data_IF_335917626784
#
_entry.id   IF_335917626784
#
_cell.length_a   1.000
_cell.length_b   1.000
_cell.length_c   1.000
_cell.angle_alpha   90.00
_cell.angle_beta   90.00
_cell.angle_gamma   90.00
#
_symmetry.space_group_name_H-M   'P 1'
#
loop_
_entity.id
_entity.type
_entity.pdbx_description
1 polymer ?
#
# COMPACT_ATOMS: atom_id res chain seq x y z
N UNK A 1 17.94 7.86 -6.59
CA UNK A 1 17.91 9.05 -7.10
C UNK A 1 18.78 9.74 -6.65
N UNK A 2 19.29 9.67 -5.23
CA UNK A 2 20.60 10.47 -5.14
C UNK A 2 21.89 9.90 -5.59
N UNK A 3 21.71 8.50 -5.82
CA UNK A 3 23.05 7.58 -6.24
C UNK A 3 23.25 8.33 -7.69
N UNK A 4 22.07 8.00 -8.69
CA UNK A 4 21.90 8.89 -9.63
C UNK A 4 22.50 10.18 -10.21
N UNK A 5 21.89 11.23 -9.14
CA UNK A 5 22.76 12.85 -8.98
C UNK A 5 23.87 12.77 -8.95
N UNK A 6 24.54 11.80 -7.83
CA UNK A 6 25.90 11.96 -7.80
C UNK A 6 26.93 11.69 -8.88
N UNK A 7 26.50 10.38 -9.51
CA UNK A 7 27.28 9.77 -11.07
C UNK A 7 27.04 11.11 -11.95
N UNK A 8 25.75 11.39 -11.92
CA UNK A 8 25.73 13.27 -13.06
C UNK A 8 26.55 14.33 -12.75
N UNK A 9 26.98 14.62 -11.47
CA UNK A 9 28.20 15.46 -10.80
C UNK A 9 29.17 15.04 -11.01
N UNK A 10 29.59 13.80 -10.99
CA UNK A 10 31.22 13.57 -10.96
C UNK A 10 31.50 13.47 -12.50
N UNK A 11 30.91 12.82 -13.60
CA UNK A 11 30.80 13.05 -14.95
C UNK A 11 30.64 14.18 -15.34
N UNK A 12 30.45 15.53 -15.06
CA UNK A 12 30.36 16.61 -15.29
C UNK A 12 31.76 17.09 -14.81
N UNK A 13 31.83 17.05 -13.53
CA UNK A 13 33.01 17.47 -13.04
C UNK A 13 34.28 16.85 -13.78
N UNK A 14 34.47 15.36 -14.22
CA UNK A 14 35.36 14.95 -15.13
C UNK A 14 35.95 15.51 -16.49
N UNK A 15 34.17 15.54 -17.05
CA UNK A 15 34.25 16.38 -18.18
C UNK A 15 34.96 17.81 -18.45
N UNK A 16 34.75 18.90 -17.20
CA UNK A 16 35.33 20.12 -16.87
C UNK A 16 36.68 19.68 -16.61
N UNK A 17 37.36 19.19 -15.59
CA UNK A 17 38.62 18.82 -15.31
C UNK A 17 39.34 18.39 -17.22
N UNK A 18 38.81 17.64 -17.71
CA UNK A 18 39.26 17.12 -19.53
C UNK A 18 38.94 18.33 -19.97
N UNK A 19 38.53 19.71 -20.05
CA UNK A 19 38.39 20.94 -20.99
C UNK A 19 39.62 21.73 -20.33
N UNK A 20 40.12 21.59 -19.06
CA UNK A 20 41.28 22.77 -18.33
C UNK A 20 42.74 22.20 -18.70
N UNK A 21 42.67 20.79 -18.92
CA UNK A 21 44.50 20.22 -18.81
C UNK A 21 44.76 19.71 -20.63
N UNK A 22 46.08 20.66 -20.62
CA UNK A 22 46.61 21.17 -22.12
C UNK A 22 47.23 19.69 -22.03
N UNK A 23 47.87 19.15 -21.21
CA UNK A 23 49.01 18.34 -21.71
C UNK A 23 48.59 16.55 -21.53
N UNK A 24 48.94 15.98 -22.49
CA UNK A 24 49.33 13.99 -22.79
C UNK A 24 48.56 13.63 -21.72
N UNK A 25 49.72 13.87 -20.24
CA UNK A 25 49.44 13.13 -19.27
C UNK A 25 47.90 12.78 -18.53
N UNK A 26 47.07 14.55 -18.56
CA UNK A 26 45.99 14.57 -18.18
C UNK A 26 44.79 14.28 -19.16
N UNK A 27 44.93 14.00 -19.75
CA UNK A 27 44.08 12.98 -20.58
C UNK A 27 43.90 11.82 -20.59
N UNK A 28 44.66 11.00 -20.83
CA UNK A 28 44.95 9.85 -20.22
C UNK A 28 44.51 9.80 -18.19
N UNK A 29 44.78 10.30 -17.45
CA UNK A 29 44.57 10.22 -16.68
C UNK A 29 42.74 10.23 -16.12
N UNK A 30 42.22 11.51 -16.93
CA UNK A 30 41.11 11.60 -17.21
C UNK A 30 39.88 10.72 -17.62
N UNK A 31 40.47 10.44 -18.69
CA UNK A 31 39.50 8.83 -19.22
C UNK A 31 39.73 7.67 -18.47
N UNK A 32 41.11 7.19 -17.80
CA UNK A 32 40.99 6.15 -16.33
C UNK A 32 40.12 6.16 -15.52
N UNK A 33 39.78 7.68 -14.87
CA UNK A 33 38.81 7.96 -13.99
C UNK A 33 37.57 8.10 -14.47
N UNK A 34 37.02 8.32 -15.58
CA UNK A 34 35.72 8.46 -16.35
C UNK A 34 35.49 6.40 -16.47
N UNK A 35 36.40 5.97 -16.65
CA UNK A 35 36.63 4.70 -16.79
C UNK A 35 36.14 3.90 -15.50
N UNK A 36 37.13 4.32 -14.44
CA UNK A 36 37.01 3.56 -13.27
C UNK A 36 35.60 4.02 -13.06
N UNK A 37 34.66 5.35 -13.02
CA UNK A 37 33.38 5.89 -12.58
C UNK A 37 32.56 5.04 -13.21
N UNK A 38 32.86 4.86 -14.31
CA UNK A 38 31.28 3.51 -15.24
C UNK A 38 31.88 2.53 -14.50
N UNK A 39 32.76 1.79 -14.44
CA UNK A 39 33.03 0.31 -14.01
C UNK A 39 32.37 0.09 -12.64
N UNK A 40 32.48 1.63 -11.40
CA UNK A 40 32.06 1.85 -10.20
C UNK A 40 30.49 1.59 -10.10
N UNK A 41 29.65 2.83 -11.22
CA UNK A 41 28.86 2.62 -11.78
C UNK A 41 27.97 1.09 -12.11
N UNK A 42 28.67 0.18 -12.90
CA UNK A 42 28.34 -1.50 -13.03
C UNK A 42 28.84 -1.70 -12.20
N UNK A 43 29.05 -1.41 -11.53
CA UNK A 43 29.47 -2.59 -9.89
C UNK A 43 28.52 -2.68 -8.94
N UNK A 44 28.15 -1.37 -8.70
CA UNK A 44 27.88 -1.09 -7.66
C UNK A 44 26.61 -0.17 -7.45
N UNK A 45 26.03 0.45 -9.07
CA UNK A 45 24.94 1.34 -9.33
C UNK A 45 23.79 0.26 -8.95
N UNK A 46 23.76 -0.77 -9.17
CA UNK A 46 22.60 -2.08 -9.34
C UNK A 46 22.14 -2.13 -7.97
N UNK A 47 20.88 -1.14 -7.42
CA UNK A 47 20.42 -2.02 -6.60
C UNK A 47 20.50 -3.49 -6.36
N UNK A 48 21.05 -3.80 -4.97
CA UNK A 48 20.66 -5.21 -5.17
C UNK A 48 19.20 -5.67 -5.39
N UNK A 49 19.06 -7.17 -5.50
CA UNK A 49 17.97 -7.46 -6.13
C UNK A 49 17.04 -7.19 -4.80
N UNK A 50 15.87 -6.70 -3.94
CA UNK A 50 15.35 -6.70 -2.70
C UNK A 50 15.03 -8.93 -2.80
N UNK A 51 15.34 -9.28 -1.73
CA UNK A 51 15.50 -10.25 -1.37
C UNK A 51 13.68 -10.88 -1.43
N UNK A 52 13.07 -11.80 -2.32
CA UNK A 52 12.24 -12.09 -2.12
C UNK A 52 10.63 -11.12 -2.95
N UNK A 53 11.45 -9.85 -3.71
CA UNK A 53 10.82 -9.73 -4.23
C UNK A 53 9.91 -9.67 -5.82
N UNK A 54 8.85 -10.03 -5.96
CA UNK A 54 7.67 -10.64 -6.50
C UNK A 54 7.23 -9.59 -7.42
N UNK A 55 6.95 -8.82 -7.19
CA UNK A 55 6.36 -7.19 -7.94
C UNK A 55 6.81 -6.50 -7.66
N UNK A 56 6.76 -5.30 -8.36
CA UNK A 56 6.63 -3.81 -8.02
C UNK A 56 6.44 -3.12 -9.23
N UNK A 57 5.88 -1.95 -8.95
CA UNK A 57 5.09 -1.18 -9.43
C UNK A 57 5.45 0.70 -9.23
N UNK A 58 5.59 1.79 -9.63
CA UNK A 58 5.34 2.73 -9.30
C UNK A 58 3.56 3.43 -9.53
N UNK A 59 2.70 3.32 -8.75
CA UNK A 59 1.51 4.29 -9.07
C UNK A 59 1.27 5.57 -8.88
N UNK A 60 0.49 6.55 -9.04
CA UNK A 60 0.77 8.16 -8.64
C UNK A 60 0.78 8.30 -7.62
N UNK A 61 0.63 7.41 -7.08
CA UNK A 61 0.47 7.84 -5.14
C UNK A 61 1.75 6.96 -4.66
N UNK A 62 1.85 5.93 -4.77
CA UNK A 62 3.41 5.12 -3.84
C UNK A 62 3.87 4.31 -5.10
N UNK A 63 4.83 3.81 -4.23
CA UNK A 63 5.65 2.58 -4.90
C UNK A 63 5.02 1.61 -4.59
N UNK A 64 4.44 0.30 -4.88
CA UNK A 64 3.54 -0.96 -4.50
C UNK A 64 4.72 -1.92 -4.79
N UNK A 65 4.94 -2.21 -3.77
CA UNK A 65 5.35 -3.84 -4.14
C UNK A 65 4.67 -5.55 -3.44
N UNK A 66 4.97 -6.43 -4.15
CA UNK A 66 4.83 -7.60 -3.19
C UNK A 66 6.09 -8.87 -2.94
N UNK A 67 5.88 -8.86 -2.02
CA UNK A 67 7.22 -9.67 -1.31
C UNK A 67 6.52 -11.04 -1.12
N UNK A 68 7.73 -12.40 -1.42
CA UNK A 68 7.67 -13.19 -0.79
C UNK A 68 8.27 -13.82 0.44
N UNK A 69 8.33 -14.23 1.37
CA UNK A 69 9.32 -15.81 1.91
C UNK A 69 8.54 -17.06 1.67
N UNK A 70 8.96 -17.73 2.81
CA UNK A 70 8.97 -19.03 2.58
C UNK A 70 7.16 -19.30 3.12
N UNK A 71 6.86 -18.58 3.59
CA UNK A 71 5.53 -18.78 4.63
C UNK A 71 4.59 -17.56 3.99
N UNK A 72 4.58 -15.91 3.94
CA UNK A 72 4.10 -14.70 3.76
C UNK A 72 4.42 -14.42 2.31
N UNK A 73 3.36 -13.71 2.10
CA UNK A 73 3.55 -12.80 0.93
C UNK A 73 3.14 -11.53 2.02
N UNK A 74 3.70 -10.26 1.56
CA UNK A 74 3.59 -9.09 1.59
C UNK A 74 3.47 -8.13 0.52
N UNK A 75 1.94 -7.06 1.30
CA UNK A 75 2.34 -5.79 0.39
C UNK A 75 2.77 -4.82 0.85
N UNK A 76 3.43 -4.46 0.30
CA UNK A 76 4.56 -3.00 0.60
C UNK A 76 4.30 -2.14 -0.15
N UNK A 77 3.71 -0.82 0.54
CA UNK A 77 3.55 0.53 0.19
C UNK A 77 4.72 1.40 0.64
N UNK A 78 5.37 1.93 -0.86
CA UNK A 78 6.45 2.13 -0.01
C UNK A 78 7.64 1.61 0.51
N UNK A 79 7.61 1.96 2.09
CA UNK A 79 8.59 1.17 3.06
C UNK A 79 7.67 0.05 4.13
N UNK A 80 6.61 0.35 3.92
CA UNK A 80 6.19 -0.41 5.31
C UNK A 80 4.86 -1.52 4.62
N UNK A 81 4.97 -2.51 5.51
CA UNK A 81 3.89 -3.66 5.09
C UNK A 81 2.28 -3.25 5.63
N UNK A 82 1.75 -3.46 4.46
CA UNK A 82 0.15 -3.00 4.77
C UNK A 82 -0.92 -4.16 4.67
N UNK A 83 -0.43 -5.43 3.87
CA UNK A 83 -1.11 -6.55 4.35
C UNK A 83 -0.16 -7.62 4.21
N UNK A 84 -0.21 -8.51 5.38
CA UNK A 84 0.62 -9.92 5.16
C UNK A 84 -0.67 -10.83 5.05
N UNK A 85 -0.23 -11.77 4.11
CA UNK A 85 -1.17 -12.94 3.88
C UNK A 85 -0.04 -14.52 3.58
N UNK A 86 -0.41 -14.96 4.13
CA UNK A 86 -0.34 -16.61 4.64
C UNK A 86 -0.38 -17.13 3.59
N UNK A 87 0.52 -17.82 2.90
CA UNK A 87 0.03 -18.20 1.52
C UNK A 87 0.18 -20.00 1.49
N UNK A 88 -0.02 -20.61 2.59
CA UNK A 88 -0.86 -21.87 2.97
C UNK A 88 -2.44 -21.86 3.35
N UNK A 89 -3.09 -20.33 3.63
CA UNK A 89 -4.25 -20.17 3.87
C UNK A 89 -4.46 -18.99 3.99
N UNK A 90 -4.92 -18.70 2.59
CA UNK A 90 -4.93 -17.16 2.04
C UNK A 90 -6.10 -15.86 2.81
N UNK A 91 -7.19 -17.20 3.27
CA UNK A 91 -8.12 -16.30 3.79
C UNK A 91 -7.57 -16.06 5.25
N UNK A 92 -7.05 -16.73 5.50
CA UNK A 92 -6.83 -16.36 7.17
C UNK A 92 -6.38 -14.69 7.76
N UNK A 93 -6.66 -14.45 8.34
CA UNK A 93 -6.73 -12.79 8.95
C UNK A 93 -5.20 -12.94 9.94
N UNK A 94 -3.88 -12.72 9.26
CA UNK A 94 -2.93 -12.63 10.09
C UNK A 94 -2.42 -11.93 11.11
N UNK A 95 -2.76 -10.96 10.69
CA UNK A 95 -2.81 -9.45 11.54
C UNK A 95 -3.28 -9.13 12.93
N UNK A 96 -2.99 -8.72 14.28
CA UNK A 96 -3.76 -9.04 14.76
C UNK A 96 -5.13 -7.63 15.24
N UNK A 97 -4.52 -6.43 14.37
CA UNK A 97 -5.30 -5.76 14.58
C UNK A 97 -6.67 -5.98 13.11
N UNK A 98 -6.24 -6.82 12.12
CA UNK A 98 -7.93 -7.32 11.22
C UNK A 98 -8.36 -8.55 12.22
N UNK A 99 -7.89 -8.91 13.30
CA UNK A 99 -9.27 -10.05 13.66
C UNK A 99 -10.05 -9.25 14.91
N UNK A 100 -9.32 -8.57 15.11
CA UNK A 100 -9.95 -6.92 16.21
C UNK A 100 -11.04 -6.42 15.76
N UNK A 101 -10.77 -6.08 14.10
CA UNK A 101 -12.11 -5.07 13.27
C UNK A 101 -12.80 -6.03 12.93
N UNK A 102 -12.88 -7.36 12.51
CA UNK A 102 -14.26 -8.39 12.36
C UNK A 102 -14.74 -8.24 14.25
N UNK A 103 -14.43 -8.22 14.49
CA UNK A 103 -15.36 -8.20 16.19
C UNK A 103 -16.52 -7.40 16.35
N UNK A 104 -16.19 -6.33 15.48
CA UNK A 104 -17.46 -5.55 15.17
C UNK A 104 -18.71 -6.05 14.71
N UNK A 105 -18.53 -6.75 13.83
CA UNK A 105 -19.53 -7.56 13.18
C UNK A 105 -20.77 -8.05 14.60
N UNK A 106 -19.56 -8.80 15.36
CA UNK A 106 -20.64 -9.39 17.01
C UNK A 106 -21.53 -8.39 17.54
N UNK A 107 -21.44 -7.13 17.14
CA UNK A 107 -22.04 -5.86 17.63
C UNK A 107 -23.28 -5.66 16.95
N UNK A 108 -23.32 -6.29 15.44
CA UNK A 108 -24.32 -5.83 14.62
C UNK A 108 -25.10 -7.18 15.06
N UNK A 109 -26.34 -6.85 15.01
CA UNK A 109 -27.12 -8.57 14.77
C UNK A 109 -27.72 -8.51 13.31
N UNK A 110 -27.05 -9.37 12.89
CA UNK A 110 -27.75 -10.24 11.39
C UNK A 110 -27.46 -9.09 10.27
N UNK A 111 -26.28 -8.56 10.24
CA UNK A 111 -25.74 -7.49 9.08
C UNK A 111 -26.05 -8.17 7.71
N UNK A 112 -26.70 -7.21 6.83
CA UNK A 112 -26.72 -7.58 5.55
C UNK A 112 -25.70 -6.66 4.24
N UNK A 113 -25.04 -5.22 5.10
CA UNK A 113 -24.17 -4.58 4.47
C UNK A 113 -23.34 -3.85 4.98
N UNK A 114 -22.19 -4.64 4.34
CA UNK A 114 -20.46 -3.86 5.16
C UNK A 114 -20.16 -2.80 4.12
N UNK A 115 -19.40 -1.73 4.24
CA UNK A 115 -18.40 -0.94 3.87
C UNK A 115 -17.17 -1.19 4.09
N UNK A 116 -16.03 -1.23 3.79
CA UNK A 116 -14.64 -1.37 4.37
C UNK A 116 -13.91 -0.22 3.05
N UNK A 117 -13.57 0.50 3.94
CA UNK A 117 -12.56 1.90 3.28
C UNK A 117 -11.04 1.74 3.50
N UNK A 118 -10.35 1.24 2.33
CA UNK A 118 -8.96 0.50 2.83
C UNK A 118 -9.07 -0.51 2.28
N UNK A 119 -8.19 -1.26 1.02
CA UNK A 119 -8.47 -2.63 0.57
C UNK A 119 -7.22 -3.51 1.09
N UNK A 120 -6.25 -3.07 0.65
CA UNK A 120 -5.04 -3.48 0.70
C UNK A 120 -4.69 -4.45 0.07
N UNK A 121 -4.22 -6.02 0.46
CA UNK A 121 -3.99 -7.16 -0.15
C UNK A 121 -5.74 -7.85 0.07
N UNK A 122 -6.68 -7.54 0.28
CA UNK A 122 -8.21 -7.87 0.55
C UNK A 122 -8.14 -8.88 1.75
N UNK A 123 -7.68 -8.80 2.55
CA UNK A 123 -7.74 -9.66 3.60
C UNK A 123 -8.92 -9.41 3.97
N UNK A 124 -9.16 -8.53 4.20
CA UNK A 124 -10.53 -8.56 5.11
C UNK A 124 -11.90 -8.77 4.62
N UNK A 125 -11.89 -8.25 3.56
CA UNK A 125 -12.83 -9.15 2.19
C UNK A 125 -12.76 -10.52 2.19
N UNK A 126 -11.35 -11.32 2.05
CA UNK A 126 -11.57 -12.58 1.44
C UNK A 126 -12.05 -13.65 2.87
N UNK A 127 -12.09 -12.78 4.22
CA UNK A 127 -12.34 -13.35 5.19
C UNK A 127 -14.04 -13.17 5.38
N UNK A 128 -14.61 -12.28 5.51
CA UNK A 128 -15.97 -12.06 5.44
C UNK A 128 -16.74 -13.18 4.60
N UNK A 129 -16.03 -12.94 3.08
CA UNK A 129 -16.57 -13.84 1.97
C UNK A 129 -17.02 -15.36 2.39
N UNK A 130 -16.09 -15.71 3.03
CA UNK A 130 -16.50 -17.22 3.58
C UNK A 130 -16.96 -17.47 4.84
N UNK A 131 -16.60 -16.18 5.95
CA UNK A 131 -17.35 -16.20 6.85
C UNK A 131 -19.22 -15.77 7.21
N UNK A 132 -18.94 -14.82 6.12
CA UNK A 132 -20.43 -14.13 5.68
C UNK A 132 -20.66 -13.86 4.66
N UNK A 133 -20.92 -14.97 3.53
CA UNK A 133 -21.24 -15.40 2.60
C UNK A 133 -22.29 -14.27 1.98
N UNK A 134 -23.27 -14.42 2.46
CA UNK A 134 -24.76 -13.53 2.23
C UNK A 134 -24.68 -11.69 2.63
N UNK A 135 -22.80 -11.31 3.23
CA UNK A 135 -23.31 -10.07 3.55
C UNK A 135 -22.52 -9.28 1.72
N UNK A 136 -22.97 -8.25 1.54
CA UNK A 136 -23.22 -7.22 0.66
C UNK A 136 -22.60 -6.53 1.16
N UNK A 137 -21.14 -6.33 0.19
CA UNK A 137 -19.91 -5.97 0.64
C UNK A 137 -19.75 -4.65 -0.29
N UNK A 138 -19.32 -3.38 0.20
CA UNK A 138 -18.50 -2.63 -1.05
C UNK A 138 -17.23 -2.32 -0.23
N UNK A 139 -16.01 -2.38 -0.94
CA UNK A 139 -14.87 -2.16 -0.88
C UNK A 139 -14.45 -0.88 -1.45
N UNK A 140 -13.44 0.30 -0.87
CA UNK A 140 -13.14 1.17 -1.33
C UNK A 140 -11.57 1.45 -1.48
N UNK A 141 -11.01 1.37 -2.29
CA UNK A 141 -9.45 1.72 -2.51
C UNK A 141 -8.96 3.01 -3.44
N UNK A 142 -8.26 3.62 -2.79
CA UNK A 142 -8.54 5.23 -4.08
C UNK A 142 -7.35 4.08 -5.08
N UNK A 143 -6.22 3.75 -4.93
CA UNK A 143 -5.25 3.29 -5.60
C UNK A 143 -5.29 1.55 -6.66
N UNK A 144 -5.55 2.31 -7.62
CA UNK A 144 -6.17 1.10 -8.69
C UNK A 144 -4.55 0.15 -8.84
N UNK A 145 -3.77 0.30 -8.37
CA UNK A 145 -2.60 -0.72 -8.34
C UNK A 145 -2.86 -1.98 -7.36
N UNK A 146 -2.92 -1.25 -6.29
CA UNK A 146 -3.31 -1.88 -4.92
C UNK A 146 -4.69 -2.94 -5.50
N UNK A 147 -5.54 -2.51 -6.08
CA UNK A 147 -6.82 -3.36 -6.31
C UNK A 147 -6.35 -4.53 -7.25
N UNK A 148 -5.25 -4.01 -8.01
CA UNK A 148 -5.33 -5.29 -9.39
C UNK A 148 -4.40 -6.41 -8.34
N UNK A 149 -3.27 -5.74 -7.18
CA UNK A 149 -2.36 -6.45 -6.59
C UNK A 149 -3.06 -7.52 -5.87
N UNK A 150 -4.28 -6.91 -4.92
CA UNK A 150 -5.24 -7.93 -4.38
C UNK A 150 -5.40 -9.02 -4.80
N UNK A 151 -6.27 -8.54 -6.31
CA UNK A 151 -6.56 -9.76 -7.43
C UNK A 151 -5.64 -10.75 -7.88
N UNK A 152 -4.38 -10.10 -8.15
CA UNK A 152 -3.23 -10.72 -9.00
C UNK A 152 -2.58 -11.70 -8.05
N UNK A 153 -1.98 -10.99 -6.62
CA UNK A 153 -1.34 -11.34 -5.93
C UNK A 153 -1.82 -12.21 -4.48
N UNK A 154 -2.90 -11.57 -3.99
CA UNK A 154 -3.50 -11.76 -2.64
C UNK A 154 -4.85 -13.04 -2.57
N UNK A 155 -5.08 -13.44 -3.90
CA UNK A 155 -5.81 -14.31 -3.97
C UNK A 155 -7.27 -13.96 -3.99
N UNK A 156 -7.30 -12.28 -4.27
CA UNK A 156 -8.77 -11.71 -3.88
C UNK A 156 -9.31 -11.68 -5.28
N UNK A 157 -10.69 -12.81 -5.35
CA UNK A 157 -11.52 -12.53 -6.26
C UNK A 157 -13.07 -12.87 -6.07
N UNK A 158 -13.38 -10.92 -5.98
CA UNK A 158 -14.65 -10.92 -5.23
C UNK A 158 -15.91 -11.56 -5.52
N UNK A 159 -16.66 -12.20 -4.95
CA UNK A 159 -18.04 -12.59 -5.20
C UNK A 159 -18.65 -11.72 -5.77
N UNK A 160 -19.82 -12.16 -6.55
CA UNK A 160 -20.89 -11.14 -7.03
C UNK A 160 -21.64 -10.46 -6.15
N UNK A 161 -21.15 -10.44 -4.81
CA UNK A 161 -22.06 -9.55 -3.52
C UNK A 161 -21.48 -8.72 -3.04
N UNK A 162 -19.48 -8.73 -3.66
CA UNK A 162 -18.70 -7.80 -3.27
C UNK A 162 -18.69 -7.05 -4.60
N UNK A 163 -18.77 -5.49 -4.07
CA UNK A 163 -18.27 -4.37 -4.95
C UNK A 163 -17.11 -3.73 -5.12
N UNK A 164 -15.93 -3.25 -5.85
CA UNK A 164 -15.10 -2.83 -5.44
C UNK A 164 -14.68 -1.51 -6.32
N UNK A 165 -14.72 -0.21 -5.63
CA UNK A 165 -14.53 0.70 -6.09
C UNK A 165 -13.46 1.80 -5.89
N UNK A 166 -13.18 1.89 -7.38
CA UNK A 166 -11.54 2.57 -7.19
C UNK A 166 -11.71 4.60 -6.90
N UNK A 167 -11.94 4.77 -6.18
CA UNK A 167 -12.49 5.90 -5.21
C UNK A 167 -11.40 6.48 -4.22
N UNK A 168 -11.45 7.83 -3.43
CA UNK A 168 -11.02 8.27 -2.22
C UNK A 168 -12.13 7.87 -1.30
N UNK A 169 -12.12 7.67 -0.23
CA UNK A 169 -12.75 7.14 0.82
C UNK A 169 -13.64 8.02 1.16
N UNK A 170 -13.29 8.89 1.65
CA UNK A 170 -14.11 10.60 1.95
C UNK A 170 -15.35 10.58 0.66
N UNK A 171 -14.97 10.93 -0.74
CA UNK A 171 -15.55 11.12 -1.64
C UNK A 171 -16.66 9.91 -2.18
N UNK A 172 -16.16 8.38 -1.66
CA UNK A 172 -17.38 7.83 -1.71
C UNK A 172 -18.29 7.70 -0.58
N UNK A 173 -18.03 7.95 0.72
CA UNK A 173 -18.77 8.77 1.93
C UNK A 173 -20.23 9.34 1.64
N UNK A 174 -19.58 10.26 1.11
CA UNK A 174 -20.65 11.39 0.67
C UNK A 174 -21.10 11.05 -0.45
N UNK A 175 -21.01 10.29 -1.38
CA UNK A 175 -21.65 9.96 -2.45
C UNK A 175 -22.66 8.93 -2.67
N UNK A 176 -22.50 8.19 -2.18
CA UNK A 176 -23.38 7.18 -1.62
C UNK A 176 -24.71 6.96 -0.99
N UNK A 177 -25.34 6.45 -1.45
CA UNK A 177 -27.41 6.67 -0.75
C UNK A 177 -27.25 5.68 0.34
N UNK A 178 -26.83 4.61 0.18
CA UNK A 178 -26.39 3.37 1.03
C UNK A 178 -26.51 3.39 2.22
N UNK A 179 -26.93 2.26 2.88
CA UNK A 179 -26.79 2.64 4.99
C UNK A 179 -26.06 1.23 4.73
N UNK A 180 -25.15 1.08 5.74
CA UNK A 180 -24.29 0.13 6.30
C UNK A 180 -24.45 -0.13 7.29
N UNK A 181 -24.85 -1.66 7.61
CA UNK A 181 -24.87 -1.99 9.44
C UNK A 181 -23.51 -2.01 9.84
N UNK A 182 -22.00 -2.54 9.03
CA UNK A 182 -20.80 -2.28 9.81
C UNK A 182 -20.12 -1.32 8.50
N UNK A 183 -19.38 -0.92 8.93
CA UNK A 183 -18.37 0.35 8.32
C UNK A 183 -16.82 0.21 9.14
N UNK A 184 -15.87 -0.78 8.28
CA UNK A 184 -14.24 -0.71 8.38
C UNK A 184 -13.45 0.23 8.04
N UNK A 185 -12.79 1.60 8.87
CA UNK A 185 -12.10 1.86 8.07
C UNK A 185 -10.71 1.49 8.25
N UNK A 186 -9.79 1.13 7.45
CA UNK A 186 -8.37 -0.01 7.42
C UNK A 186 -7.59 1.16 6.27
N UNK A 187 -7.85 2.59 5.94
CA UNK A 187 -7.08 3.46 5.07
C UNK A 187 -6.08 3.92 5.54
N UNK A 188 -4.96 3.66 5.25
CA UNK A 188 -3.62 4.21 5.63
C UNK A 188 -2.64 4.18 4.74
N UNK A 189 -2.26 5.83 4.51
CA UNK A 189 -0.73 6.03 3.53
C UNK A 189 0.42 6.24 4.16
N UNK A 190 1.29 5.39 3.61
CA UNK A 190 2.37 5.46 3.93
C UNK A 190 2.52 4.54 5.83
N UNK A 191 2.07 5.82 6.58
CA UNK A 191 2.16 4.82 8.40
C UNK A 191 0.88 5.53 8.92
N UNK A 192 0.46 6.99 8.35
CA UNK A 192 -0.88 7.13 8.96
C UNK A 192 -1.92 7.26 8.00
N UNK A 193 -3.28 7.23 8.98
CA UNK A 193 -4.58 8.00 8.36
C UNK A 193 -4.65 9.05 7.94
N UNK A 194 -5.05 9.03 6.36
CA UNK A 194 -5.11 10.57 6.13
C UNK A 194 -5.69 11.56 6.65
N UNK A 195 -5.06 12.29 6.80
CA UNK A 195 -5.71 13.87 7.72
C UNK A 195 -7.33 14.00 7.10
N UNK A 196 -8.02 13.87 6.16
CA UNK A 196 -9.73 14.20 5.92
C UNK A 196 -9.91 12.91 6.14
N UNK A 197 -9.77 11.28 6.94
CA UNK A 197 -10.33 10.76 7.26
C UNK A 197 -10.23 10.32 9.06
N UNK A 198 -9.58 11.24 9.43
CA UNK A 198 -10.08 11.56 11.17
C UNK A 198 -10.47 12.75 12.13
N UNK A 199 -10.93 13.63 11.03
CA UNK A 199 -11.67 14.74 11.23
C UNK A 199 -13.34 14.42 11.55
N UNK A 200 -13.81 15.09 12.67
CA UNK A 200 -15.29 15.31 13.40
C UNK A 200 -16.03 14.90 12.30
N UNK A 201 -15.86 15.46 11.23
CA UNK A 201 -16.96 15.82 9.70
C UNK A 201 -16.80 14.39 9.25
N UNK A 202 -15.88 14.17 9.23
CA UNK A 202 -15.65 12.65 8.22
C UNK A 202 -16.06 11.28 9.40
N UNK A 203 -15.97 11.66 11.00
CA UNK A 203 -17.58 10.43 11.35
C UNK A 203 -18.36 11.16 11.40
N UNK A 204 -18.99 12.43 11.40
CA UNK A 204 -20.00 12.54 11.49
C UNK A 204 -20.75 12.40 9.47
N UNK A 205 -20.15 12.43 9.12
CA UNK A 205 -20.33 11.42 7.46
C UNK A 205 -20.59 10.58 7.43
N UNK A 206 -19.40 9.11 8.51
CA UNK A 206 -20.18 7.80 8.53
C UNK A 206 -21.04 7.34 9.14
N UNK A 207 -21.62 8.17 10.67
CA UNK A 207 -22.66 8.43 10.98
C UNK A 207 -24.12 8.26 10.41
N UNK A 208 -24.25 9.20 9.68
CA UNK A 208 -25.20 9.20 8.44
C UNK A 208 -25.27 8.09 7.57
N UNK A 209 -24.40 7.21 7.33
CA UNK A 209 -24.29 6.19 6.29
C UNK A 209 -24.41 5.03 7.11
N UNK A 210 -24.47 5.02 8.61
CA UNK A 210 -24.90 3.80 9.13
C UNK A 210 -26.39 3.42 9.51
N UNK A 211 -26.58 2.50 9.01
CA UNK A 211 -28.13 2.08 9.96
C UNK A 211 -28.50 1.78 11.21
N UNK A 212 -29.86 1.90 11.67
CA UNK A 212 -29.89 2.44 12.89
C UNK A 212 -28.94 1.62 14.25
N UNK A 213 -28.65 0.66 14.01
CA UNK A 213 -28.03 -0.35 15.27
C UNK A 213 -26.36 -0.58 14.29
N UNK A 214 -26.08 0.31 13.67
CA UNK A 214 -24.63 0.12 12.77
C UNK A 214 -23.49 0.19 13.37
N UNK A 215 -22.12 -0.34 13.03
CA UNK A 215 -21.15 0.23 13.56
C UNK A 215 -19.90 0.61 12.89
N UNK A 216 -19.02 1.41 13.61
CA UNK A 216 -18.02 1.70 13.13
C UNK A 216 -16.85 0.83 13.61
N UNK A 217 -16.03 0.08 12.62
CA UNK A 217 -14.66 -0.29 13.20
C UNK A 217 -13.67 0.73 12.69
N UNK A 218 -12.65 1.04 13.60
CA UNK A 218 -11.39 1.97 12.48
C UNK A 218 -10.26 1.33 12.94
N UNK A 219 -9.49 1.21 12.14
CA UNK A 219 -8.00 1.10 12.93
C UNK A 219 -7.21 1.85 13.33
N UNK A 220 -7.00 2.61 13.92
CA UNK A 220 -6.01 3.81 14.51
C UNK A 220 -4.41 3.38 15.18
N UNK A 221 -3.36 3.64 13.71
CA UNK A 221 -2.32 3.20 14.48
C UNK A 221 -1.54 4.85 14.85
N UNK A 222 -1.23 4.36 16.32
CA UNK A 222 -1.09 5.45 17.03
C UNK A 222 1.21 5.45 17.01
N UNK A 223 1.34 6.22 17.12
CA UNK A 223 3.00 6.66 17.50
C UNK A 223 3.15 5.67 18.86
N UNK A 224 3.21 4.75 19.15
CA UNK A 224 3.68 4.40 20.37
C UNK A 224 4.40 5.00 21.58
N UNK A 225 4.94 6.30 21.22
CA UNK A 225 5.75 7.19 21.76
C UNK A 225 4.64 7.86 22.78
N UNK A 226 4.45 6.99 23.99
CA UNK A 226 3.51 8.28 24.49
C UNK A 226 4.02 8.96 24.76
N UNK A 227 3.87 10.40 24.82
CA UNK A 227 3.74 11.43 25.24
C UNK A 227 2.53 11.78 26.29
#
# INVERSE_FOLDING_TARGET
>A
TLVASLGVLQLLLGLLWLQQGSGKGTKVTGLLLAGLLILSWQLFGQAAPVAGLVYQEDSPYQQVRVRDDDLFRYLVLDRTWHAVMWRSDPATLFLPYSQLMVAAVALTPDPKRGLILGHGGGSLAKWLAQVWPELELDVVEFDPVVVRMAQEYFEYHPPANHHVFVKDARVFVRDTGVKYDVIWVDAFARHLVPFHLTTVEFFAELRRKLSPDGVVSVNLASSGDGG
#
